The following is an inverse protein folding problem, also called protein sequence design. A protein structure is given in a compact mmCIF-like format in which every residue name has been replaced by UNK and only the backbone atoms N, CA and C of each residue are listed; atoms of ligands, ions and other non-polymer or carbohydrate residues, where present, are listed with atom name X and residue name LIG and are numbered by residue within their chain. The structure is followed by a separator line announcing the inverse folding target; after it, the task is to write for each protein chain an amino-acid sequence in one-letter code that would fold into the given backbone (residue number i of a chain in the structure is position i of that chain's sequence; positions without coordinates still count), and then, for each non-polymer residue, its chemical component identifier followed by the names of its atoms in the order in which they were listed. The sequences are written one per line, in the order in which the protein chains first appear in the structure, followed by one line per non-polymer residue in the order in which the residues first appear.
data_IF_504040015588
#
_entry.id   IF_504040015588
#
_cell.length_a   1.000
_cell.length_b   1.000
_cell.length_c   1.000
_cell.angle_alpha   90.00
_cell.angle_beta   90.00
_cell.angle_gamma   90.00
#
_symmetry.space_group_name_H-M   'P 1'
#
loop_
_entity.id
_entity.type
_entity.pdbx_description
1 polymer ?
#
# COMPACT_ATOMS: atom_id res chain seq x y z
N UNK A 1 11.52 -0.47 27.40
CA UNK A 1 10.75 0.67 26.70
C UNK A 1 10.51 -0.32 25.66
N UNK A 2 8.77 -0.57 25.74
CA UNK A 2 7.86 -1.45 24.97
C UNK A 2 7.51 0.45 23.97
N UNK A 3 8.72 0.21 22.47
CA UNK A 3 7.97 0.96 21.29
C UNK A 3 6.96 0.05 20.98
N UNK A 4 5.39 0.31 21.65
CA UNK A 4 4.52 0.23 20.94
C UNK A 4 4.25 0.63 19.64
N UNK A 5 4.97 0.04 18.48
CA UNK A 5 4.96 -0.30 16.74
C UNK A 5 3.26 -0.89 17.12
N UNK A 6 2.25 0.77 16.73
CA UNK A 6 1.38 0.36 16.73
C UNK A 6 1.24 -0.20 14.74
N UNK A 7 0.35 -1.19 14.82
CA UNK A 7 0.17 -2.08 13.14
C UNK A 7 -1.15 -0.76 12.75
N UNK A 8 -0.21 -0.58 11.49
CA UNK A 8 -0.65 0.43 10.73
C UNK A 8 -1.50 -0.11 9.65
N UNK A 9 -2.62 -0.43 9.31
CA UNK A 9 -3.81 -0.69 8.53
C UNK A 9 -4.24 0.53 7.05
N UNK A 10 -4.41 0.21 6.13
CA UNK A 10 -4.58 0.95 5.22
C UNK A 10 -5.32 0.03 4.46
N UNK A 11 -6.91 0.69 4.07
CA UNK A 11 -7.73 0.31 3.24
C UNK A 11 -8.26 0.63 2.15
N UNK A 12 -8.51 0.51 0.73
CA UNK A 12 -8.98 0.98 0.18
C UNK A 12 -9.98 0.36 -1.33
N UNK A 13 -10.53 1.04 -2.25
CA UNK A 13 -11.23 0.54 -3.16
C UNK A 13 -10.07 0.30 -4.64
N UNK A 14 -9.67 -0.67 -5.33
CA UNK A 14 -8.89 -0.73 -6.81
C UNK A 14 -10.00 -1.05 -7.36
N UNK A 15 -9.79 -0.23 -8.50
CA UNK A 15 -10.39 -0.24 -9.60
C UNK A 15 -9.33 -0.94 -10.78
N UNK A 16 -9.73 -2.18 -11.29
CA UNK A 16 -8.73 -2.96 -12.20
C UNK A 16 -9.80 -2.50 -13.31
N UNK A 17 -9.01 -3.04 -14.53
CA UNK A 17 -8.98 -3.66 -15.79
C UNK A 17 -7.92 -3.97 -16.53
N UNK A 18 -8.31 -4.39 -18.01
CA UNK A 18 -7.16 -3.95 -19.29
C UNK A 18 -6.50 -3.04 -19.88
N UNK A 19 -7.09 -2.05 -20.07
CA UNK A 19 -6.79 -0.49 -20.46
C UNK A 19 -5.69 -0.34 -18.90
N UNK A 20 -4.43 0.42 -19.67
CA UNK A 20 -3.80 1.18 -18.24
C UNK A 20 -4.62 2.56 -17.88
N UNK A 21 -5.95 3.02 -18.68
CA UNK A 21 -6.53 4.19 -17.99
C UNK A 21 -7.72 3.57 -17.50
N UNK A 22 -7.71 2.14 -16.95
CA UNK A 22 -8.79 1.23 -16.18
C UNK A 22 -8.23 0.95 -14.81
N UNK A 23 -7.07 1.84 -14.35
CA UNK A 23 -6.84 1.86 -13.22
C UNK A 23 -7.22 3.37 -12.09
N UNK A 24 -7.74 3.03 -10.90
CA UNK A 24 -7.86 4.00 -10.08
C UNK A 24 -7.95 3.09 -8.55
N UNK A 25 -7.56 4.37 -7.62
CA UNK A 25 -8.08 3.86 -5.85
C UNK A 25 -8.60 5.10 -5.43
N UNK A 26 -9.11 4.27 -3.95
CA UNK A 26 -10.00 5.42 -3.15
C UNK A 26 -9.74 4.86 -1.99
N UNK A 27 -8.93 5.32 -1.10
CA UNK A 27 -8.60 4.90 -0.10
C UNK A 27 -10.49 5.43 1.09
N UNK A 28 -10.26 4.33 1.78
CA UNK A 28 -11.38 4.10 2.74
C UNK A 28 -11.02 4.21 4.29
N UNK A 29 -10.19 3.53 4.66
CA UNK A 29 -9.25 3.53 5.90
C UNK A 29 -8.18 3.50 6.11
N UNK A 30 -7.96 4.37 7.56
CA UNK A 30 -6.62 4.39 7.76
C UNK A 30 -6.56 4.38 9.19
N UNK A 31 -5.96 3.39 9.63
CA UNK A 31 -5.94 3.03 11.25
C UNK A 31 -4.64 2.39 11.78
N UNK A 32 -4.28 2.74 12.65
CA UNK A 32 -4.50 4.30 13.59
C UNK A 32 -4.77 5.53 12.49
N UNK A 33 -5.41 6.50 13.06
CA UNK A 33 -5.36 7.78 12.02
C UNK A 33 -4.29 8.58 12.03
N UNK A 34 -3.10 8.60 12.96
CA UNK A 34 -1.91 8.55 12.81
C UNK A 34 -0.83 7.86 11.44
N UNK A 35 -1.08 6.90 11.16
CA UNK A 35 -0.63 6.46 10.60
C UNK A 35 -0.51 7.19 8.54
N UNK A 36 0.64 7.84 8.59
CA UNK A 36 0.58 8.75 6.98
C UNK A 36 0.79 7.71 6.69
N UNK A 37 0.11 7.72 5.40
CA UNK A 37 0.42 7.04 3.98
C UNK A 37 0.56 7.96 3.11
N UNK A 38 1.59 7.45 1.50
CA UNK A 38 1.51 7.89 0.16
C UNK A 38 0.77 6.68 -0.94
N UNK A 39 -0.20 7.20 -1.84
CA UNK A 39 -0.96 5.89 -2.52
C UNK A 39 -0.52 6.44 -3.91
N UNK A 40 -0.12 5.32 -4.81
CA UNK A 40 -0.50 5.99 -6.24
C UNK A 40 -0.38 4.62 -7.04
N UNK A 41 -0.65 4.97 -8.41
CA UNK A 41 -0.59 3.69 -9.15
C UNK A 41 0.39 3.79 -10.27
N UNK A 42 1.56 3.05 -10.37
CA UNK A 42 2.60 3.28 -11.01
C UNK A 42 2.50 2.95 -12.53
N UNK A 43 3.02 2.97 -13.42
CA UNK A 43 3.26 3.05 -14.66
C UNK A 43 3.35 1.30 -15.13
N UNK A 44 4.07 0.75 -14.46
CA UNK A 44 3.78 -0.97 -14.32
C UNK A 44 2.21 -1.64 -13.84
N UNK A 45 1.32 -0.52 -13.71
CA UNK A 45 -0.24 -1.16 -13.04
C UNK A 45 0.26 -1.64 -11.68
N UNK A 46 0.74 -1.14 -10.90
CA UNK A 46 1.09 -1.54 -9.61
C UNK A 46 0.39 -0.31 -8.87
N UNK A 47 0.13 -1.01 -7.73
CA UNK A 47 -0.63 -0.03 -6.77
C UNK A 47 0.60 0.19 -5.47
N UNK A 48 1.23 1.78 -5.14
CA UNK A 48 2.20 1.97 -4.74
C UNK A 48 1.58 2.14 -3.68
N UNK A 49 2.21 2.08 -2.02
CA UNK A 49 1.64 2.85 -0.92
C UNK A 49 3.13 2.63 0.00
N UNK A 50 3.61 3.31 0.57
CA UNK A 50 4.16 4.08 1.39
C UNK A 50 4.17 4.77 2.64
N UNK A 51 4.66 4.02 4.02
CA UNK A 51 4.23 4.72 5.24
C UNK A 51 4.77 6.00 5.13
N UNK A 52 4.59 6.63 6.13
CA UNK A 52 5.22 8.22 6.31
C UNK A 52 5.47 7.99 7.88
N UNK A 53 6.56 7.97 8.14
CA UNK A 53 6.80 7.81 9.70
C UNK A 53 7.01 9.24 9.97
N UNK A 54 6.44 10.24 10.71
CA UNK A 54 7.09 11.56 11.10
C UNK A 54 8.60 11.63 11.91
N UNK A 55 8.47 10.43 12.73
CA UNK A 55 9.42 9.76 13.67
C UNK A 55 10.39 9.26 13.30
N UNK A 56 10.91 8.98 12.22
CA UNK A 56 12.20 8.19 11.43
C UNK A 56 12.38 9.15 10.38
N UNK A 57 12.93 9.95 11.28
CA UNK A 57 13.73 11.25 10.31
C UNK A 57 14.74 10.95 9.23
N UNK A 58 14.23 11.49 8.06
CA UNK A 58 14.92 11.93 6.65
C UNK A 58 16.10 11.04 6.17
N UNK A 59 16.21 9.88 6.81
CA UNK A 59 17.23 9.07 6.18
C UNK A 59 16.22 8.60 4.80
N UNK A 60 16.81 8.45 3.35
CA UNK A 60 16.61 8.16 2.20
C UNK A 60 16.01 6.53 2.52
N UNK A 61 16.57 6.23 3.49
CA UNK A 61 15.91 4.52 4.51
C UNK A 61 15.12 4.16 5.09
N UNK A 62 14.16 5.59 5.23
CA UNK A 62 13.23 5.36 6.34
C UNK A 62 11.75 5.15 5.61
N UNK A 63 11.65 5.84 4.31
CA UNK A 63 10.18 4.77 3.34
C UNK A 63 10.06 3.64 2.87
N UNK A 64 9.75 2.71 3.62
CA UNK A 64 9.35 1.22 3.16
C UNK A 64 8.01 1.20 2.10
N UNK A 65 8.40 0.82 0.95
CA UNK A 65 7.56 1.31 0.28
C UNK A 65 6.69 -0.18 -0.42
N UNK A 66 5.59 -0.28 -0.63
CA UNK A 66 5.02 -1.85 -1.15
C UNK A 66 4.48 -1.71 -2.07
N UNK A 67 4.89 -2.77 -3.03
CA UNK A 67 3.90 -2.88 -4.20
C UNK A 67 3.22 -3.99 -4.61
N UNK A 68 2.25 -3.86 -5.02
CA UNK A 68 0.73 -4.38 -4.67
C UNK A 68 0.22 -5.14 -6.53
N UNK A 69 0.02 -6.12 -6.70
CA UNK A 69 -0.43 -6.18 -8.19
C UNK A 69 -1.75 -5.31 -8.25
N UNK A 70 -1.74 -4.85 -9.25
CA UNK A 70 -3.39 -3.97 -9.06
C UNK A 70 -4.16 -5.07 -9.53
N UNK A 71 -5.78 -5.98 -9.51
CA UNK A 71 -6.66 -6.25 -10.10
C UNK A 71 -6.41 -6.22 -11.74
N UNK A 72 -6.78 -7.31 -12.17
CA UNK A 72 -6.63 -7.46 -13.45
C UNK A 72 -8.04 -7.80 -14.16
N UNK A 73 -8.85 -8.25 -13.45
CA UNK A 73 -10.41 -8.07 -13.85
C UNK A 73 -11.01 -6.73 -13.89
N UNK A 74 -12.05 -6.27 -14.41
CA UNK A 74 -12.22 -5.35 -14.43
C UNK A 74 -13.36 -4.85 -13.47
N UNK A 75 -13.34 -3.53 -12.71
CA UNK A 75 -14.22 -4.07 -11.52
C UNK A 75 -13.85 -2.78 -10.08
N UNK A 76 -14.56 -2.55 -9.70
CA UNK A 76 -13.39 -1.80 -7.79
C UNK A 76 -13.52 -3.07 -7.02
N UNK A 77 -12.70 -3.11 -6.24
CA UNK A 77 -12.12 -4.25 -5.48
C UNK A 77 -12.16 -3.67 -4.27
N UNK A 78 -12.45 -4.33 -3.30
CA UNK A 78 -11.89 -4.24 -1.64
C UNK A 78 -10.49 -4.09 -1.48
N UNK A 79 -9.69 -3.28 -0.68
CA UNK A 79 -8.19 -3.78 -0.77
C UNK A 79 -8.00 -3.41 0.98
N UNK A 80 -7.25 -4.23 1.19
CA UNK A 80 -6.72 -4.13 2.51
C UNK A 80 -5.13 -4.44 2.69
N UNK A 81 -4.05 -3.48 3.42
CA UNK A 81 -2.72 -4.29 3.67
C UNK A 81 -2.56 -3.94 5.40
N UNK A 82 -2.24 -4.74 6.27
CA UNK A 82 -1.31 -4.29 7.27
C UNK A 82 -0.15 -4.09 7.05
N UNK A 83 0.46 -2.82 7.85
CA UNK A 83 2.41 -2.83 7.58
C UNK A 83 3.24 -3.69 8.38
N UNK A 84 3.86 -4.24 7.61
CA UNK A 84 4.68 -5.05 7.75
C UNK A 84 4.46 -6.64 7.40
N UNK A 85 3.67 -6.54 6.57
CA UNK A 85 2.91 -7.82 6.52
C UNK A 85 3.36 -8.26 4.59
N UNK A 86 3.81 -9.40 4.45
CA UNK A 86 4.65 -10.03 2.77
C UNK A 86 3.20 -10.58 2.24
N UNK A 87 1.42 -10.12 2.54
CA UNK A 87 0.42 -10.13 1.91
C UNK A 87 -0.57 -8.93 2.23
N UNK A 88 -1.60 -9.06 1.36
CA UNK A 88 -2.47 -7.77 0.82
C UNK A 88 -3.66 -8.67 0.97
N UNK A 89 -4.80 -8.23 0.97
CA UNK A 89 -6.08 -8.97 0.83
C UNK A 89 -6.80 -7.47 -0.25
N UNK A 90 -7.29 -8.66 -1.40
CA UNK A 90 -8.14 -7.93 -2.48
C UNK A 90 -9.19 -8.79 -2.98
N UNK A 91 -10.52 -8.08 -2.30
CA UNK A 91 -11.94 -8.95 -2.17
C UNK A 91 -11.71 -10.42 -1.16
N UNK A 92 -10.67 -10.29 -0.42
CA UNK A 92 -10.62 -11.59 0.62
C UNK A 92 -9.21 -12.47 -0.03
N UNK A 93 -8.97 -12.37 -1.19
CA UNK A 93 -8.09 -13.09 -1.69
C UNK A 93 -6.67 -12.27 -1.44
N UNK A 94 -5.50 -13.49 -1.04
CA UNK A 94 -4.83 -13.08 -1.00
C UNK A 94 -3.81 -13.04 -2.17
N UNK A 95 -3.21 -11.66 -2.20
CA UNK A 95 -1.95 -11.53 -2.71
C UNK A 95 -0.65 -11.01 -2.03
N UNK A 96 0.30 -11.71 -2.89
CA UNK A 96 1.79 -11.22 -2.16
C UNK A 96 2.56 -9.57 -2.84
N UNK A 97 2.95 -9.20 -1.80
CA UNK A 97 3.57 -7.95 -1.75
C UNK A 97 4.52 -7.92 -2.14
N UNK A 98 5.44 -6.75 -2.81
CA UNK A 98 7.24 -6.68 -2.92
C UNK A 98 7.06 -5.52 -2.11
N UNK A 99 8.32 -5.69 -0.94
CA UNK A 99 9.13 -4.82 -0.20
C UNK A 99 9.99 -4.21 -1.21
N UNK A 100 10.02 -2.87 -1.35
CA UNK A 100 10.80 -2.05 -1.59
C UNK A 100 12.60 -1.81 -0.48
N UNK A 101 13.46 -1.77 -1.26
CA UNK A 101 14.36 -0.97 -0.13
C UNK A 101 13.97 -0.33 0.95
N UNK A 102 14.29 0.47 1.59
CA UNK A 102 14.52 1.90 2.29
C UNK A 102 15.85 1.97 1.73
N UNK A 103 15.86 3.01 0.96
CA UNK A 103 17.23 3.37 0.30
C UNK A 103 17.80 3.14 -1.24
N UNK A 104 17.22 3.44 -2.61
CA UNK A 104 17.89 4.54 -3.32
C UNK A 104 18.21 4.08 -4.57
N UNK A 105 18.40 4.70 -5.88
CA UNK A 105 19.60 4.44 -6.83
C UNK A 105 20.35 5.81 -6.01
#
# INVERSE_FOLDING_TARGET
MFSTLIPCLFAAYLYGGSLASAYDYRPVQITPADCQFKAYITENKNFMLILLNPNVATTDAAQIRVEIPMPKSSGWKRFQYWWGSDRAYIEGEEVLVKHGPISVY
#
